data_IF_420621341017
#
_entry.id   IF_420621341017
#
_cell.length_a   1.000
_cell.length_b   1.000
_cell.length_c   1.000
_cell.angle_alpha   90.00
_cell.angle_beta   90.00
_cell.angle_gamma   90.00
#
_symmetry.space_group_name_H-M   'P 1'
#
loop_
_entity.id
_entity.type
_entity.pdbx_description
1 polymer ?
#
# COMPACT_ATOMS: atom_id res chain seq x y z
N UNK A 1 13.84 1.38 11.27
CA UNK A 1 12.55 1.52 11.88
C UNK A 1 12.79 1.25 13.43
N UNK A 2 12.08 1.37 14.16
CA UNK A 2 12.34 1.41 15.76
C UNK A 2 10.55 0.99 16.81
N UNK A 3 10.26 -0.28 17.52
CA UNK A 3 9.01 0.45 17.83
C UNK A 3 9.52 0.99 19.60
N UNK A 4 8.80 1.72 20.26
CA UNK A 4 9.19 2.13 21.34
C UNK A 4 8.30 1.53 22.36
N UNK A 5 8.70 0.65 23.51
CA UNK A 5 7.88 -0.08 24.69
C UNK A 5 8.49 0.77 25.33
N UNK A 6 7.10 1.68 26.61
CA UNK A 6 7.20 2.29 27.55
C UNK A 6 7.28 1.22 28.62
N UNK A 7 7.47 1.60 29.69
CA UNK A 7 7.63 1.37 31.17
C UNK A 7 5.96 2.24 32.24
N UNK A 8 5.70 1.34 32.76
CA UNK A 8 4.80 2.17 33.83
C UNK A 8 4.73 4.03 34.18
N UNK A 9 4.35 4.90 34.28
CA UNK A 9 4.47 6.26 34.69
C UNK A 9 5.05 7.25 33.20
N UNK A 10 4.84 6.57 31.90
CA UNK A 10 4.93 7.54 30.88
C UNK A 10 3.20 8.26 30.93
N UNK A 11 3.12 9.29 31.12
CA UNK A 11 2.16 10.17 30.81
C UNK A 11 2.15 10.75 29.88
N UNK A 12 0.87 11.05 28.87
CA UNK A 12 0.79 11.89 27.79
C UNK A 12 0.49 13.11 28.20
N UNK A 13 0.51 14.70 27.76
CA UNK A 13 0.04 16.11 27.75
C UNK A 13 -1.28 15.75 28.61
N UNK A 14 -2.23 15.05 28.63
CA UNK A 14 -3.18 14.72 29.84
C UNK A 14 -3.15 14.06 30.99
N UNK A 15 -1.79 13.64 31.27
CA UNK A 15 -0.93 12.35 32.77
C UNK A 15 -2.22 11.40 32.06
N UNK A 16 -2.08 11.03 31.22
CA UNK A 16 -2.79 9.66 30.93
C UNK A 16 -1.84 8.80 30.45
N UNK A 17 -1.31 7.77 31.06
CA UNK A 17 -0.47 6.45 30.99
C UNK A 17 -0.71 5.64 29.54
N UNK A 18 -0.04 5.85 28.48
CA UNK A 18 0.14 5.26 27.67
C UNK A 18 0.76 3.89 27.60
N UNK A 19 1.34 3.38 28.22
CA UNK A 19 1.79 1.62 28.28
C UNK A 19 0.75 1.20 28.55
N UNK A 20 0.91 -0.40 27.82
CA UNK A 20 0.58 -1.34 27.84
C UNK A 20 1.59 -2.27 27.94
N UNK A 21 0.95 -2.63 29.02
CA UNK A 21 1.94 -3.55 29.83
C UNK A 21 1.67 -4.99 29.57
N UNK A 22 0.97 -5.31 29.08
CA UNK A 22 1.38 -6.91 28.58
C UNK A 22 1.75 -7.03 27.50
N UNK A 23 1.67 -6.64 27.02
CA UNK A 23 2.51 -6.64 25.08
C UNK A 23 3.88 -5.80 25.60
N UNK A 24 3.74 -5.11 26.39
CA UNK A 24 5.78 -4.61 26.70
C UNK A 24 6.25 -5.95 27.53
N UNK A 25 5.65 -6.58 28.32
CA UNK A 25 6.02 -7.57 29.37
C UNK A 25 6.03 -9.03 28.36
N UNK A 26 5.58 -9.05 27.03
CA UNK A 26 5.29 -10.03 26.10
C UNK A 26 7.17 -10.02 25.41
N UNK A 27 6.98 -9.08 25.02
CA UNK A 27 8.52 -8.35 24.27
C UNK A 27 10.20 -8.55 25.19
N UNK A 28 9.74 -8.39 26.23
CA UNK A 28 10.47 -8.26 27.26
C UNK A 28 11.30 -9.53 27.63
N UNK A 29 10.22 -9.97 27.98
CA UNK A 29 10.61 -12.13 28.16
C UNK A 29 11.50 -12.19 27.24
N UNK A 30 10.36 -11.88 25.69
CA UNK A 30 11.19 -12.38 24.01
C UNK A 30 12.78 -12.43 24.45
N UNK A 31 13.06 -10.79 24.63
CA UNK A 31 15.03 -10.68 24.17
C UNK A 31 14.96 -10.60 26.00
N UNK A 32 14.56 -11.40 26.96
CA UNK A 32 15.68 -11.16 28.30
C UNK A 32 16.02 -9.86 28.78
N UNK A 33 14.68 -8.62 29.01
CA UNK A 33 14.71 -7.36 29.17
C UNK A 33 15.36 -7.05 30.36
N UNK A 34 16.66 -7.23 31.04
CA UNK A 34 17.01 -7.15 32.44
C UNK A 34 17.21 -5.42 32.63
N UNK A 35 16.96 -4.52 32.18
CA UNK A 35 16.88 -3.20 32.45
C UNK A 35 16.49 -2.58 31.53
N UNK A 36 16.12 -0.97 31.57
CA UNK A 36 15.75 -0.04 30.93
C UNK A 36 16.81 1.04 31.11
N UNK A 37 17.00 1.73 29.71
CA UNK A 37 16.83 1.59 28.52
C UNK A 37 17.08 0.77 27.77
N UNK A 38 16.62 -0.49 26.80
CA UNK A 38 17.19 -1.41 26.39
C UNK A 38 16.65 -1.32 24.61
N UNK A 39 18.03 -1.30 23.61
CA UNK A 39 17.27 -1.39 22.26
C UNK A 39 17.96 -2.65 21.84
N UNK A 40 17.18 -3.19 20.87
CA UNK A 40 17.20 -4.48 20.01
C UNK A 40 17.37 -4.33 18.69
N UNK A 41 18.43 -4.37 18.32
CA UNK A 41 18.78 -4.26 16.64
C UNK A 41 18.83 -5.62 16.12
N UNK A 42 17.91 -5.49 15.05
CA UNK A 42 17.51 -6.29 14.11
C UNK A 42 17.48 -8.37 15.11
N UNK A 43 16.51 -7.74 16.25
CA UNK A 43 16.74 -8.91 16.96
C UNK A 43 18.12 -9.62 17.66
N UNK A 44 19.00 -9.33 17.16
CA UNK A 44 20.12 -10.29 17.75
C UNK A 44 21.38 -9.60 18.68
N UNK A 45 21.25 -8.10 18.88
CA UNK A 45 22.02 -7.33 19.74
C UNK A 45 21.14 -6.52 20.23
N UNK A 46 21.51 -6.18 21.97
CA UNK A 46 21.16 -6.16 22.79
C UNK A 46 22.28 -5.03 23.23
N UNK A 47 21.95 -3.60 23.55
CA UNK A 47 22.45 -2.34 24.37
C UNK A 47 21.79 -1.76 25.54
N UNK A 48 21.61 -2.30 26.34
CA UNK A 48 21.24 -1.77 27.66
C UNK A 48 22.44 -0.42 28.38
N UNK A 49 20.66 0.48 28.96
CA UNK A 49 21.56 1.70 29.72
C UNK A 49 21.45 2.76 28.79
N UNK A 50 21.62 3.83 29.47
CA UNK A 50 21.10 5.38 28.46
C UNK A 50 21.81 6.31 29.73
N UNK A 51 22.17 7.52 28.86
CA UNK A 51 22.74 8.22 29.46
C UNK A 51 22.22 9.09 30.75
N UNK A 52 23.39 9.90 31.44
CA UNK A 52 23.30 10.30 32.80
C UNK A 52 22.64 11.28 31.78
N UNK A 53 21.83 11.24 33.30
CA UNK A 53 21.31 13.20 33.32
C UNK A 53 20.88 13.97 32.17
N UNK A 54 20.22 12.84 31.05
CA UNK A 54 19.73 13.22 30.30
C UNK A 54 20.40 13.35 29.07
N UNK A 55 21.95 13.21 28.92
CA UNK A 55 22.85 13.74 28.06
C UNK A 55 23.05 12.60 27.27
N UNK A 56 21.95 12.73 26.26
CA UNK A 56 21.70 11.89 25.18
C UNK A 56 23.28 11.89 24.02
N UNK A 57 23.36 13.08 23.97
CA UNK A 57 24.56 13.35 23.07
C UNK A 57 26.14 12.62 23.32
N UNK A 58 26.02 11.98 24.94
CA UNK A 58 27.24 11.47 25.15
C UNK A 58 26.90 9.65 24.20
N UNK A 59 26.05 9.39 24.22
CA UNK A 59 25.81 7.98 23.63
C UNK A 59 25.04 7.83 22.51
N UNK A 60 24.58 9.06 21.87
CA UNK A 60 24.57 8.84 20.55
C UNK A 60 25.62 8.33 19.31
N UNK A 61 26.95 8.96 19.32
CA UNK A 61 27.93 8.66 19.10
C UNK A 61 27.82 6.69 18.59
N UNK A 62 27.70 6.06 19.99
CA UNK A 62 27.88 4.45 20.08
C UNK A 62 26.65 3.41 19.16
N UNK A 63 25.22 4.57 19.34
CA UNK A 63 24.25 4.25 18.26
C UNK A 63 23.96 4.21 17.27
N UNK A 64 25.10 5.41 16.56
CA UNK A 64 25.37 5.54 15.25
C UNK A 64 26.19 4.65 14.66
N UNK A 65 27.24 4.30 15.14
CA UNK A 65 28.16 3.38 15.32
C UNK A 65 27.48 1.87 14.83
N UNK A 66 26.64 1.72 16.08
CA UNK A 66 25.85 0.36 15.57
C UNK A 66 25.04 0.19 14.55
N UNK A 67 24.61 1.28 14.27
CA UNK A 67 23.53 1.72 13.23
C UNK A 67 24.15 1.69 12.09
N UNK A 68 25.17 2.22 11.34
CA UNK A 68 26.35 1.99 11.09
C UNK A 68 26.77 0.73 9.90
N UNK A 69 27.15 -0.08 11.22
CA UNK A 69 27.80 -1.05 11.13
C UNK A 69 26.63 -2.54 10.52
N UNK A 70 25.33 -2.10 10.50
CA UNK A 70 24.40 -3.29 10.81
C UNK A 70 22.85 -2.71 9.06
N UNK A 71 23.64 -1.17 8.63
CA UNK A 71 22.93 -0.74 7.95
C UNK A 71 23.36 -1.16 6.27
N UNK A 72 22.61 -1.49 5.57
CA UNK A 72 22.87 -1.41 4.17
C UNK A 72 22.91 -3.38 3.92
N UNK A 73 22.63 -4.05 4.78
CA UNK A 73 22.70 -5.17 3.97
C UNK A 73 21.15 -5.14 3.09
N UNK A 74 21.21 -5.89 2.01
CA UNK A 74 20.33 -6.50 1.27
C UNK A 74 19.19 -7.75 2.52
N UNK A 75 18.28 -6.93 2.43
CA UNK A 75 17.48 -7.88 2.75
C UNK A 75 16.89 -9.04 2.00
N UNK A 76 16.50 -10.35 2.19
CA UNK A 76 16.11 -11.02 0.93
C UNK A 76 14.78 -11.36 1.13
N UNK A 77 13.93 -10.45 2.03
CA UNK A 77 12.31 -10.07 2.11
C UNK A 77 11.94 -8.66 1.43
N UNK A 78 10.98 -8.81 0.94
CA UNK A 78 10.25 -7.49 0.84
C UNK A 78 8.73 -7.39 0.89
N UNK A 79 8.36 -6.43 1.30
CA UNK A 79 7.41 -6.33 2.75
C UNK A 79 6.78 -5.11 1.82
N UNK A 80 5.60 -5.08 1.16
CA UNK A 80 4.15 -4.70 0.78
C UNK A 80 3.09 -4.13 1.70
N UNK A 81 2.36 -3.22 2.13
CA UNK A 81 1.33 -3.29 2.89
C UNK A 81 0.36 -2.55 1.84
N UNK A 82 -0.91 -2.98 2.03
CA UNK A 82 -2.05 -2.33 1.63
C UNK A 82 -2.97 -1.98 2.81
N UNK A 83 -4.30 -1.56 2.39
CA UNK A 83 -5.15 -1.92 3.30
C UNK A 83 -5.88 -0.89 3.12
N UNK A 84 -7.85 -0.46 3.54
CA UNK A 84 -8.41 0.34 3.49
C UNK A 84 -9.46 -0.06 4.83
N UNK A 85 -10.48 0.98 4.83
CA UNK A 85 -11.54 1.33 5.75
C UNK A 85 -12.91 0.49 5.21
N UNK A 86 -13.11 -0.26 5.73
CA UNK A 86 -14.66 -1.33 5.83
C UNK A 86 -15.61 0.08 5.23
N UNK A 87 -16.01 -0.25 3.84
CA UNK A 87 -17.06 0.55 3.67
C UNK A 87 -18.86 1.23 4.71
N UNK A 88 -18.78 -0.04 5.24
CA UNK A 88 -19.98 -0.21 6.30
C UNK A 88 -19.50 0.30 7.81
N UNK A 89 -18.10 0.09 8.24
CA UNK A 89 -17.94 0.54 9.40
C UNK A 89 -16.52 0.94 9.64
N UNK A 90 -16.71 2.41 9.41
CA UNK A 90 -15.50 2.99 9.75
C UNK A 90 -14.12 2.64 10.81
N UNK A 91 -14.55 2.26 11.43
CA UNK A 91 -13.72 1.69 12.84
C UNK A 91 -12.82 0.30 12.59
N UNK A 92 -13.14 -0.46 11.22
CA UNK A 92 -12.63 -1.47 11.00
C UNK A 92 -11.91 -0.94 9.85
N UNK A 93 -10.54 -1.53 10.04
CA UNK A 93 -9.28 -1.63 9.02
C UNK A 93 -9.02 -2.71 8.43
N UNK A 94 -8.97 -2.95 7.40
CA UNK A 94 -8.71 -4.21 6.66
C UNK A 94 -7.43 -3.95 6.02
N UNK A 95 -6.41 -5.11 6.00
CA UNK A 95 -5.48 -4.95 5.58
C UNK A 95 -4.82 -6.34 4.74
N UNK A 96 -3.83 -6.18 4.20
CA UNK A 96 -3.24 -6.66 3.15
C UNK A 96 -1.67 -6.82 3.03
N UNK A 97 -0.52 -7.94 3.69
CA UNK A 97 0.45 -7.94 3.80
C UNK A 97 1.13 -8.88 2.73
N UNK A 98 2.09 -8.09 1.86
CA UNK A 98 2.21 -8.85 0.55
C UNK A 98 4.05 -9.05 1.41
N UNK A 99 4.43 -10.29 1.17
CA UNK A 99 5.72 -11.01 1.74
C UNK A 99 6.21 -11.55 0.13
N UNK A 100 7.19 -11.12 0.05
CA UNK A 100 7.89 -12.13 -1.59
C UNK A 100 9.11 -11.53 -1.57
N UNK A 101 10.07 -12.70 -1.97
CA UNK A 101 11.32 -12.82 -2.10
C UNK A 101 12.14 -12.52 -3.16
N UNK A 102 13.24 -11.62 -2.87
CA UNK A 102 14.26 -11.35 -3.77
C UNK A 102 15.39 -11.75 -3.98
N UNK A 103 15.71 -13.21 -3.39
CA UNK A 103 16.85 -13.89 -2.85
C UNK A 103 16.32 -15.19 -2.95
N UNK A 104 16.76 -16.36 -3.20
CA UNK A 104 16.36 -17.51 -2.30
C UNK A 104 17.21 -17.86 -0.78
N UNK A 105 16.44 -17.81 -0.15
CA UNK A 105 16.57 -17.68 1.15
C UNK A 105 15.72 -19.25 1.59
N UNK A 106 16.56 -20.29 3.08
CA UNK A 106 16.18 -21.45 3.18
C UNK A 106 14.93 -20.79 4.68
N UNK A 107 13.77 -21.45 4.56
CA UNK A 107 13.02 -20.64 5.60
C UNK A 107 12.80 -21.76 6.29
N UNK A 108 13.06 -21.26 7.73
CA UNK A 108 12.86 -22.61 8.60
C UNK A 108 12.90 -21.68 10.14
N UNK A 109 11.27 -21.55 10.48
CA UNK A 109 10.76 -20.52 11.52
C UNK A 109 10.40 -19.48 11.35
N UNK A 110 10.68 -18.75 10.12
CA UNK A 110 10.45 -17.61 9.94
C UNK A 110 8.82 -17.22 10.02
N UNK A 111 8.36 -16.06 10.69
CA UNK A 111 6.97 -15.48 11.13
C UNK A 111 6.58 -14.39 10.57
N UNK A 112 5.79 -13.37 10.29
CA UNK A 112 5.22 -12.47 9.80
C UNK A 112 4.64 -12.15 11.35
N UNK A 113 5.29 -10.99 11.61
CA UNK A 113 4.55 -10.47 12.68
C UNK A 113 3.84 -9.22 12.61
N UNK A 114 2.88 -8.67 13.27
CA UNK A 114 1.85 -7.38 13.06
C UNK A 114 2.21 -7.01 14.06
N UNK A 115 2.24 -5.43 14.14
CA UNK A 115 2.42 -4.08 15.68
C UNK A 115 1.36 -2.75 15.08
N UNK A 116 0.68 -2.84 15.82
CA UNK A 116 -0.28 -1.58 16.03
C UNK A 116 1.02 -0.46 16.89
N UNK A 117 0.98 0.81 16.39
CA UNK A 117 1.60 1.71 16.92
C UNK A 117 1.58 2.83 16.47
N UNK A 118 1.27 4.07 17.76
CA UNK A 118 0.91 5.05 17.38
C UNK A 118 2.34 6.35 17.79
N UNK A 119 2.29 6.75 16.62
CA UNK A 119 3.76 7.83 16.55
C UNK A 119 3.46 9.55 16.71
N UNK A 120 4.14 10.20 17.19
CA UNK A 120 4.37 11.08 17.63
C UNK A 120 3.59 11.59 19.17
N UNK A 121 3.58 10.72 20.02
CA UNK A 121 3.25 11.04 21.56
C UNK A 121 3.94 11.89 22.42
N UNK A 122 3.46 12.92 22.89
CA UNK A 122 4.33 13.52 23.57
C UNK A 122 3.94 12.87 24.92
N UNK A 123 4.56 12.32 25.68
CA UNK A 123 5.02 11.95 26.71
C UNK A 123 5.83 12.63 27.97
N UNK A 124 5.84 12.70 29.36
CA UNK A 124 6.02 13.70 30.38
C UNK A 124 7.18 12.39 30.71
N UNK A 125 8.83 12.97 30.26
CA UNK A 125 9.72 12.06 31.12
C UNK A 125 10.30 12.70 32.49
N UNK A 126 9.74 12.32 33.57
CA UNK A 126 9.97 12.62 34.80
C UNK A 126 11.58 12.47 35.49
N UNK A 127 11.87 11.74 34.70
CA UNK A 127 13.61 11.65 34.81
C UNK A 127 14.71 12.62 34.36
N UNK A 128 14.08 13.21 33.13
CA UNK A 128 14.65 14.35 32.35
C UNK A 128 13.59 15.63 32.85
N UNK A 129 13.10 15.52 33.65
CA UNK A 129 11.75 16.84 33.91
C UNK A 129 11.33 17.81 32.41
N UNK A 130 11.45 17.21 31.36
CA UNK A 130 11.17 17.52 29.74
C UNK A 130 9.95 16.29 29.03
N UNK A 131 9.51 17.26 27.99
CA UNK A 131 8.51 16.44 27.15
C UNK A 131 9.30 15.77 26.15
N UNK A 132 8.85 14.68 25.32
CA UNK A 132 9.47 13.91 24.60
C UNK A 132 8.47 13.76 23.29
N UNK A 133 8.78 13.55 22.16
CA UNK A 133 7.67 13.31 21.14
C UNK A 133 8.27 11.81 20.89
N UNK A 134 7.51 10.61 21.25
CA UNK A 134 7.48 9.06 21.49
C UNK A 134 7.52 8.64 20.23
N UNK A 135 8.02 7.84 19.40
CA UNK A 135 7.89 7.23 17.77
C UNK A 135 7.23 6.12 18.04
N UNK A 136 6.34 5.80 17.31
CA UNK A 136 6.02 4.28 17.09
C UNK A 136 5.74 4.02 18.22
N UNK A 137 5.00 4.06 19.26
CA UNK A 137 4.97 3.67 20.56
C UNK A 137 4.00 2.52 19.96
N UNK A 138 4.28 1.08 21.05
CA UNK A 138 3.39 -0.19 20.16
C UNK A 138 2.45 0.19 21.43
N UNK A 139 1.03 -0.02 20.81
CA UNK A 139 -0.19 -0.19 21.06
C UNK A 139 -0.96 -1.71 21.44
N UNK A 140 -0.54 -2.10 20.28
CA UNK A 140 -0.92 -3.70 19.83
C UNK A 140 -0.15 -5.13 19.16
N UNK A 141 -0.04 -6.37 19.36
CA UNK A 141 0.60 -7.42 19.05
C UNK A 141 -0.14 -8.20 18.45
N UNK A 142 -0.60 -7.94 17.17
CA UNK A 142 -1.84 -8.42 16.55
C UNK A 142 -1.46 -9.96 16.55
N UNK A 143 0.05 -10.56 16.46
CA UNK A 143 0.20 -11.99 15.76
C UNK A 143 0.64 -12.80 17.27
N UNK A 144 0.41 -11.92 18.25
CA UNK A 144 1.03 -12.04 19.74
C UNK A 144 0.48 -13.96 20.34
N UNK A 145 -0.19 -14.44 20.25
CA UNK A 145 -0.59 -15.16 20.76
C UNK A 145 -0.10 -16.56 19.43
N UNK A 146 0.11 -18.07 20.09
CA UNK A 146 0.74 -18.85 19.06
C UNK A 146 -0.27 -19.15 18.17
N UNK A 147 -1.35 -19.34 18.18
CA UNK A 147 -2.55 -19.89 17.43
C UNK A 147 -2.65 -18.68 16.16
N UNK A 148 -2.23 -16.98 16.83
CA UNK A 148 -2.52 -16.10 15.53
C UNK A 148 -0.96 -15.57 14.71
N UNK A 149 -0.22 -16.08 14.99
CA UNK A 149 1.02 -16.07 14.42
C UNK A 149 0.97 -16.66 12.98
N UNK A 150 1.87 -16.24 12.34
CA UNK A 150 1.63 -16.33 10.65
C UNK A 150 3.36 -16.65 10.07
N UNK A 151 2.70 -17.95 9.83
CA UNK A 151 4.66 -18.72 9.39
C UNK A 151 4.53 -18.60 8.07
N UNK A 152 5.74 -17.92 7.48
CA UNK A 152 6.17 -18.08 6.28
C UNK A 152 6.01 -19.29 5.40
N UNK A 153 6.18 -19.70 4.12
CA UNK A 153 6.24 -21.16 3.66
C UNK A 153 7.30 -20.43 2.18
N UNK A 154 7.32 -19.56 1.91
CA UNK A 154 8.59 -19.19 0.48
C UNK A 154 9.62 -19.22 0.91
N UNK A 155 10.43 -19.76 -0.09
CA UNK A 155 12.18 -20.17 -0.24
C UNK A 155 12.53 -19.39 -1.13
N UNK A 156 11.97 -19.65 -2.75
CA UNK A 156 12.62 -18.94 -3.82
C UNK A 156 12.41 -18.06 -4.39
N UNK A 157 13.70 -17.27 -5.06
CA UNK A 157 13.41 -15.72 -5.66
C UNK A 157 12.38 -15.92 -5.95
N UNK A 158 11.30 -14.82 -6.39
CA UNK A 158 10.17 -14.58 -6.95
C UNK A 158 8.87 -14.86 -6.35
N UNK A 159 9.21 -15.90 -5.38
CA UNK A 159 7.98 -16.39 -4.44
C UNK A 159 7.29 -15.16 -3.70
N UNK A 160 5.91 -15.58 -3.48
CA UNK A 160 5.27 -14.30 -2.90
C UNK A 160 3.99 -14.97 -2.22
N UNK A 161 3.83 -14.88 -0.89
CA UNK A 161 2.76 -14.84 -0.16
C UNK A 161 1.74 -13.68 0.72
N UNK A 162 0.49 -13.76 0.95
CA UNK A 162 -0.60 -13.20 1.12
C UNK A 162 -0.70 -12.78 2.40
N UNK A 163 -0.82 -12.05 3.74
CA UNK A 163 -1.69 -12.50 4.40
C UNK A 163 -2.80 -11.56 5.13
N UNK A 164 -3.91 -11.63 4.87
CA UNK A 164 -5.07 -10.76 5.06
C UNK A 164 -5.86 -10.76 6.26
N UNK A 165 -6.19 -9.49 6.87
CA UNK A 165 -6.66 -9.77 8.15
C UNK A 165 -7.24 -8.16 8.33
N UNK A 166 -8.21 -7.89 9.38
CA UNK A 166 -8.64 -6.72 10.17
C UNK A 166 -8.51 -6.15 11.24
N UNK A 167 -8.32 -5.24 11.94
CA UNK A 167 -8.36 -4.56 13.34
C UNK A 167 -9.32 -3.57 13.33
N UNK A 168 -9.74 -3.40 14.59
CA UNK A 168 -11.34 -2.34 15.04
C UNK A 168 -10.23 -1.61 15.81
N UNK A 169 -10.25 -0.43 14.86
CA UNK A 169 -9.82 0.95 15.84
C UNK A 169 -10.80 1.77 17.05
N UNK A 170 -11.74 1.31 17.22
CA UNK A 170 -12.40 1.29 18.07
C UNK A 170 -12.38 0.45 19.60
N UNK A 171 -11.51 -0.56 19.63
CA UNK A 171 -11.39 -1.34 20.32
C UNK A 171 -10.17 -0.66 21.32
N UNK A 172 -9.30 0.32 20.76
CA UNK A 172 -8.69 1.47 21.34
C UNK A 172 -8.54 2.12 21.77
N UNK A 173 -9.76 2.55 21.79
CA UNK A 173 -10.91 4.44 21.92
C UNK A 173 -10.69 4.49 23.80
N UNK A 174 -10.38 3.11 24.58
CA UNK A 174 -10.38 3.76 25.82
C UNK A 174 -9.22 3.22 26.31
N UNK A 175 -8.17 3.34 26.02
CA UNK A 175 -6.71 3.41 25.70
C UNK A 175 -6.27 4.28 25.05
N UNK A 176 -6.88 4.75 24.03
CA UNK A 176 -6.34 5.89 23.53
C UNK A 176 -7.26 7.32 23.35
N UNK A 177 -7.50 8.40 24.37
CA UNK A 177 -8.08 9.26 24.18
C UNK A 177 -7.95 10.24 23.50
N UNK A 178 -6.81 10.53 22.51
CA UNK A 178 -6.05 11.19 21.60
C UNK A 178 -5.51 10.60 20.62
N UNK A 179 -6.71 9.38 19.75
CA UNK A 179 -5.88 9.39 18.52
C UNK A 179 -6.13 10.68 17.53
N UNK A 180 -5.09 10.99 16.93
CA UNK A 180 -5.00 11.89 15.52
C UNK A 180 -5.03 11.02 14.89
N UNK A 181 -5.50 10.86 14.25
CA UNK A 181 -6.09 9.62 12.74
C UNK A 181 -4.88 10.02 11.51
N UNK A 182 -3.81 10.88 11.86
CA UNK A 182 -2.61 10.73 11.44
C UNK A 182 -1.00 9.82 12.13
N UNK A 183 -1.36 9.52 13.08
CA UNK A 183 -0.56 8.88 13.93
C UNK A 183 -0.79 7.47 13.89
N UNK A 184 -1.70 6.73 13.94
CA UNK A 184 -1.83 5.37 14.09
C UNK A 184 -1.03 4.30 12.84
N UNK A 185 -0.35 3.38 13.21
CA UNK A 185 0.76 2.56 11.53
C UNK A 185 0.26 1.55 11.79
N UNK A 186 0.44 0.58 11.05
CA UNK A 186 0.59 -0.82 11.04
C UNK A 186 1.87 -1.27 10.97
N UNK A 187 2.72 -1.73 11.36
CA UNK A 187 4.45 -2.47 11.73
C UNK A 187 4.13 -4.11 11.22
N UNK A 188 4.71 -4.47 9.91
CA UNK A 188 4.97 -6.02 9.41
C UNK A 188 6.50 -6.10 10.18
N UNK A 189 6.40 -7.35 10.66
CA UNK A 189 7.88 -7.66 10.37
C UNK A 189 8.46 -9.22 10.31
N UNK A 190 8.92 -9.52 9.55
CA UNK A 190 9.96 -10.84 9.50
C UNK A 190 10.87 -11.30 10.48
N UNK A 191 10.21 -12.29 11.09
CA UNK A 191 11.35 -12.66 12.33
C UNK A 191 11.02 -14.20 12.29
N UNK A 192 12.61 -14.72 13.17
CA UNK A 192 12.60 -16.13 13.37
C UNK A 192 12.19 -16.35 14.45
N UNK A 193 11.44 -17.76 14.94
CA UNK A 193 10.68 -17.58 16.04
C UNK A 193 11.87 -18.28 17.36
N UNK A 194 12.77 -19.01 16.48
CA UNK A 194 13.74 -19.43 17.44
C UNK A 194 15.04 -18.78 17.99
N UNK A 195 15.61 -17.60 16.92
CA UNK A 195 16.53 -17.11 17.15
C UNK A 195 16.43 -15.55 17.21
N UNK A 196 14.76 -14.72 17.12
CA UNK A 196 14.39 -13.51 17.29
C UNK A 196 14.94 -12.81 16.02
N UNK A 197 15.87 -13.14 15.34
CA UNK A 197 16.44 -12.23 14.29
C UNK A 197 15.22 -11.57 13.18
N UNK A 198 15.44 -10.42 12.93
CA UNK A 198 14.00 -9.38 12.21
C UNK A 198 15.41 -9.21 10.95
N UNK A 199 14.07 -9.76 10.01
CA UNK A 199 15.03 -9.72 8.62
C UNK A 199 14.32 -8.72 7.36
N UNK A 200 13.33 -8.37 7.72
CA UNK A 200 12.97 -7.24 7.13
C UNK A 200 11.87 -6.24 7.95
N UNK A 201 11.21 -5.36 8.15
CA UNK A 201 9.99 -4.26 8.62
C UNK A 201 9.82 -3.15 7.25
N UNK A 202 8.25 -3.53 7.39
CA UNK A 202 7.61 -2.39 6.85
C UNK A 202 6.65 -1.57 7.55
N UNK A 203 6.53 -0.09 7.24
CA UNK A 203 5.38 0.40 8.43
C UNK A 203 4.56 1.26 7.00
N UNK A 204 3.34 1.11 7.60
CA UNK A 204 2.46 2.03 6.76
C UNK A 204 1.28 2.84 7.66
N UNK A 205 1.43 4.05 7.57
CA UNK A 205 0.37 4.54 8.55
C UNK A 205 -1.44 4.35 7.63
N UNK A 206 -2.55 3.99 8.58
CA UNK A 206 -3.34 3.43 7.96
C UNK A 206 -4.13 4.39 7.48
N UNK A 207 -3.92 5.44 7.41
CA UNK A 207 -4.80 6.57 6.36
C UNK A 207 -4.31 7.12 5.44
N UNK A 208 -3.23 6.43 5.03
CA UNK A 208 -2.33 6.56 4.20
C UNK A 208 -1.69 5.92 3.18
N UNK A 209 -1.86 4.40 3.59
CA UNK A 209 -1.39 2.77 2.85
C UNK A 209 -2.14 3.21 1.43
N UNK A 210 -1.03 2.91 0.96
CA UNK A 210 -1.51 2.54 -0.72
C UNK A 210 -3.12 1.48 -0.88
N UNK A 211 -3.94 1.80 -1.81
CA UNK A 211 -4.67 0.74 -1.53
C UNK A 211 -4.05 0.03 -2.71
N UNK A 212 -4.70 -1.33 -2.98
CA UNK A 212 -4.79 -2.39 -4.21
C UNK A 212 -6.13 -2.96 -4.32
N UNK A 213 -7.33 -2.44 -4.92
CA UNK A 213 -8.36 -2.63 -4.69
C UNK A 213 -8.65 -4.29 -5.19
N UNK A 214 -8.32 -4.48 -6.60
CA UNK A 214 -8.36 -5.40 -7.21
C UNK A 214 -7.39 -6.56 -6.73
N UNK A 215 -6.41 -6.57 -6.16
CA UNK A 215 -5.44 -7.15 -5.66
C UNK A 215 -4.86 -8.20 -6.63
N UNK A 216 -4.45 -7.52 -7.41
CA UNK A 216 -3.43 -8.23 -8.27
C UNK A 216 -1.95 -7.86 -8.28
N UNK A 217 -1.91 -6.78 -7.47
CA UNK A 217 -0.47 -6.54 -7.03
C UNK A 217 0.47 -5.41 -7.43
N UNK A 218 -0.37 -4.79 -8.40
CA UNK A 218 -0.30 -3.23 -8.41
C UNK A 218 -1.24 -2.35 -7.39
N UNK A 219 -0.68 -1.36 -6.89
CA UNK A 219 -0.91 -0.36 -6.40
C UNK A 219 -2.29 0.41 -7.14
N UNK A 220 -3.23 0.96 -6.16
CA UNK A 220 -4.22 1.82 -6.97
C UNK A 220 -3.37 3.12 -8.00
N UNK A 221 -2.75 3.70 -7.51
CA UNK A 221 -1.91 5.43 -7.64
C UNK A 221 -1.12 4.86 -9.01
N UNK A 222 -0.77 3.41 -9.15
CA UNK A 222 0.27 3.09 -10.20
C UNK A 222 -0.63 2.03 -11.00
N UNK A 223 -1.61 2.16 -10.64
CA UNK A 223 -2.62 0.73 -11.30
C UNK A 223 -3.51 1.83 -13.08
N UNK A 224 -3.52 1.48 -13.86
CA UNK A 224 -3.89 1.29 -15.42
C UNK A 224 -5.51 0.96 -15.36
N UNK A 225 -5.70 -0.02 -14.25
CA UNK A 225 -7.28 -0.86 -13.81
C UNK A 225 -7.51 -1.04 -12.62
N UNK A 226 -7.64 -0.07 -11.78
CA UNK A 226 -7.79 0.32 -10.00
C UNK A 226 -8.83 -0.85 -9.78
N UNK A 227 -9.66 -1.37 -10.66
CA UNK A 227 -10.94 -2.42 -10.06
C UNK A 227 -11.00 -3.68 -10.56
N UNK A 228 -10.15 -3.93 -12.20
CA UNK A 228 -10.25 -4.91 -12.77
C UNK A 228 -8.65 -5.63 -12.96
N UNK A 229 -8.48 -6.69 -12.02
CA UNK A 229 -7.00 -7.28 -11.84
C UNK A 229 -6.11 -7.60 -13.48
N UNK A 230 -4.98 -7.15 -13.38
CA UNK A 230 -4.22 -6.29 -14.62
C UNK A 230 -3.04 -6.80 -14.59
N UNK A 231 -1.93 -7.20 -13.52
CA UNK A 231 -0.61 -6.93 -12.96
C UNK A 231 0.56 -7.32 -14.09
N UNK A 232 -0.17 -7.38 -15.27
CA UNK A 232 0.57 -7.29 -16.56
C UNK A 232 0.69 -5.61 -16.73
N UNK A 233 -0.54 -4.51 -16.15
CA UNK A 233 -0.57 -3.22 -17.18
C UNK A 233 -0.11 -3.11 -18.32
N UNK A 234 -0.98 -4.33 -19.00
CA UNK A 234 -1.01 -4.07 -20.69
C UNK A 234 -2.02 -2.89 -21.20
N UNK A 235 -1.44 -1.91 -21.76
CA UNK A 235 -2.09 -0.73 -22.35
C UNK A 235 -1.43 -0.48 -23.55
N UNK A 236 -2.78 -1.14 -24.90
CA UNK A 236 -2.12 -1.19 -26.23
C UNK A 236 -2.24 -0.26 -26.84
N UNK A 237 -2.85 0.98 -26.58
CA UNK A 237 -2.92 2.06 -27.09
C UNK A 237 -2.34 3.33 -26.74
N UNK A 238 -2.06 3.55 -25.39
CA UNK A 238 -0.78 4.20 -24.16
C UNK A 238 -1.77 5.33 -24.07
N UNK A 239 -3.02 5.18 -23.73
CA UNK A 239 -3.82 6.30 -23.12
C UNK A 239 -3.81 6.41 -21.88
N UNK A 240 -3.50 5.26 -21.03
CA UNK A 240 -3.13 4.94 -19.50
C UNK A 240 -4.51 4.60 -18.98
N UNK A 241 -5.47 3.85 -19.24
CA UNK A 241 -6.37 3.11 -19.45
C UNK A 241 -5.79 1.57 -19.69
N UNK A 242 -5.70 0.51 -18.83
CA UNK A 242 -5.30 -0.64 -19.33
C UNK A 242 -6.32 -1.65 -20.22
N UNK A 243 -5.85 -2.18 -20.73
CA UNK A 243 -6.39 -3.28 -21.67
C UNK A 243 -7.61 -3.76 -20.82
N UNK A 244 -7.51 -4.37 -19.98
CA UNK A 244 -8.16 -5.17 -18.78
C UNK A 244 -9.42 -4.00 -18.77
N UNK A 245 -9.71 -3.04 -18.21
CA UNK A 245 -10.94 -2.27 -18.47
C UNK A 245 -10.74 -0.98 -19.06
N UNK A 246 -10.52 -1.22 -20.38
CA UNK A 246 -10.46 -0.17 -21.35
C UNK A 246 -11.44 -0.86 -22.25
N UNK A 247 -12.28 -0.08 -21.86
CA UNK A 247 -13.77 -0.67 -22.90
C UNK A 247 -13.38 -0.20 -24.87
N UNK A 248 -12.54 0.99 -24.86
CA UNK A 248 -12.10 1.84 -26.14
C UNK A 248 -10.94 1.46 -26.46
N UNK A 249 -10.17 1.03 -27.52
CA UNK A 249 -9.18 0.94 -27.97
C UNK A 249 -9.09 2.18 -29.05
N UNK A 250 -8.28 3.09 -28.91
CA UNK A 250 -8.18 4.65 -30.14
C UNK A 250 -7.36 4.00 -30.81
N UNK A 251 -6.49 2.72 -30.61
CA UNK A 251 -6.48 2.48 -32.48
C UNK A 251 -7.14 2.19 -33.52
N UNK A 252 -8.14 1.71 -32.81
CA UNK A 252 -9.84 1.24 -33.35
C UNK A 252 -10.24 2.49 -34.19
N UNK A 253 -10.96 2.73 -32.62
CA UNK A 253 -12.17 3.78 -32.49
C UNK A 253 -11.56 5.86 -32.64
N UNK A 254 -10.78 5.97 -33.65
CA UNK A 254 -10.21 6.99 -34.47
C UNK A 254 -11.22 7.63 -34.81
N UNK A 255 -11.39 9.14 -34.45
CA UNK A 255 -12.33 10.23 -34.75
C UNK A 255 -12.57 9.88 -36.70
N UNK A 256 -13.92 9.55 -36.63
CA UNK A 256 -14.67 8.89 -37.88
C UNK A 256 -14.78 7.59 -38.64
N UNK A 257 -14.35 6.58 -37.20
CA UNK A 257 -14.71 5.48 -37.65
C UNK A 257 -15.97 5.16 -36.70
N UNK A 258 -17.26 5.01 -37.13
CA UNK A 258 -18.60 5.20 -36.37
C UNK A 258 -18.48 4.27 -35.61
N UNK A 259 -18.23 3.16 -36.57
CA UNK A 259 -18.60 1.27 -36.10
C UNK A 259 -17.28 0.62 -36.02
N UNK A 260 -16.20 1.36 -35.65
CA UNK A 260 -14.88 0.32 -34.75
C UNK A 260 -14.13 -0.55 -36.15
N UNK A 261 -15.03 -0.60 -37.13
CA UNK A 261 -14.25 -1.47 -37.91
C UNK A 261 -12.56 -1.90 -38.57
N UNK A 262 -12.01 -2.88 -38.78
CA UNK A 262 -10.96 -2.53 -39.42
C UNK A 262 -10.49 -2.96 -41.20
N UNK A 263 -9.65 -2.45 -41.58
CA UNK A 263 -9.38 -2.80 -42.87
C UNK A 263 -8.85 -4.42 -42.91
N UNK A 264 -8.31 -4.86 -42.14
CA UNK A 264 -7.95 -6.54 -42.15
C UNK A 264 -8.27 -6.60 -40.79
N UNK A 265 -9.07 -8.11 -40.60
CA UNK A 265 -9.30 -8.67 -39.86
C UNK A 265 -8.53 -9.09 -38.52
N UNK A 266 -8.14 -8.78 -37.33
CA UNK A 266 -7.16 -8.80 -36.00
C UNK A 266 -6.47 -7.96 -36.45
N UNK A 267 -6.34 -7.11 -36.99
CA UNK A 267 -5.46 -6.01 -36.66
C UNK A 267 -6.14 -4.55 -36.13
N UNK A 268 -5.24 -3.73 -35.82
CA UNK A 268 -5.98 -2.23 -35.30
C UNK A 268 -5.80 -1.16 -36.23
N UNK A 269 -5.92 -1.50 -37.88
CA UNK A 269 -5.96 -0.44 -38.60
C UNK A 269 -7.31 -0.25 -39.17
N UNK A 270 -7.88 0.72 -38.20
CA UNK A 270 -9.09 1.20 -38.67
C UNK A 270 -9.20 1.51 -40.59
N UNK A 271 -10.93 1.40 -40.29
CA UNK A 271 -11.23 1.42 -41.80
C UNK A 271 -12.49 2.81 -41.68
N UNK A 272 -11.74 4.16 -42.61
CA UNK A 272 -13.10 4.70 -42.65
C UNK A 272 -13.19 4.85 -43.85
N UNK A 273 -14.66 4.61 -43.78
CA UNK A 273 -15.20 3.85 -45.29
C UNK A 273 -17.11 4.11 -45.44
N UNK A 274 -17.67 3.52 -46.25
CA UNK A 274 -18.82 3.89 -46.57
C UNK A 274 -20.06 3.42 -45.58
N UNK A 275 -19.54 2.44 -44.51
CA UNK A 275 -20.21 1.81 -43.47
C UNK A 275 -20.24 2.83 -42.14
N UNK A 276 -19.32 3.83 -42.23
CA UNK A 276 -18.93 4.85 -40.99
C UNK A 276 -20.22 5.96 -41.73
N UNK A 277 -20.78 6.07 -42.56
CA UNK A 277 -21.58 7.22 -43.51
C UNK A 277 -22.35 6.37 -42.69
N UNK A 278 -22.85 5.21 -43.02
CA UNK A 278 -24.49 4.25 -43.07
C UNK A 278 -24.69 4.50 -41.34
N UNK A 279 -23.59 4.33 -40.71
CA UNK A 279 -23.64 3.88 -39.05
C UNK A 279 -24.16 5.59 -38.79
N UNK A 280 -23.40 6.36 -39.05
CA UNK A 280 -23.38 7.62 -38.31
C UNK A 280 -24.96 8.38 -38.96
N UNK A 281 -25.55 8.05 -39.85
CA UNK A 281 -26.55 8.61 -40.81
C UNK A 281 -27.74 7.94 -40.09
N UNK A 282 -27.88 6.69 -39.66
CA UNK A 282 -28.85 5.84 -38.89
C UNK A 282 -28.65 6.14 -37.44
N UNK A 283 -27.70 6.62 -36.91
CA UNK A 283 -28.09 7.35 -35.39
C UNK A 283 -27.99 9.08 -35.75
N UNK A 284 -27.68 9.86 -36.61
CA UNK A 284 -28.47 11.21 -36.31
C UNK A 284 -30.05 11.13 -37.11
N UNK A 285 -30.13 9.68 -37.73
CA UNK A 285 -32.23 9.39 -37.84
C UNK A 285 -32.38 9.20 -36.38
N UNK A 286 -31.77 8.93 -35.23
CA UNK A 286 -32.51 7.87 -34.05
C UNK A 286 -32.71 6.82 -34.02
N UNK A 287 -32.07 6.07 -34.92
CA UNK A 287 -32.53 4.56 -35.07
C UNK A 287 -31.14 3.49 -34.79
N UNK A 288 -30.63 3.93 -34.18
CA UNK A 288 -29.00 3.31 -33.60
C UNK A 288 -28.91 4.21 -32.44
N UNK A 289 -28.11 3.72 -31.17
CA UNK A 289 -26.87 4.25 -31.05
C UNK A 289 -25.38 3.52 -31.25
N UNK A 290 -24.41 5.11 -30.94
CA UNK A 290 -23.48 4.78 -31.07
C UNK A 290 -22.58 4.15 -29.95
N UNK A 291 -21.13 3.61 -30.22
CA UNK A 291 -20.47 2.99 -29.02
C UNK A 291 -20.34 3.99 -28.37
N UNK A 292 -19.92 4.22 -26.93
CA UNK A 292 -19.37 5.01 -26.29
C UNK A 292 -18.21 5.56 -26.87
N UNK A 293 -17.00 4.47 -27.54
CA UNK A 293 -15.94 4.90 -27.89
C UNK A 293 -16.08 5.64 -29.26
N UNK A 294 -16.85 5.98 -30.18
CA UNK A 294 -17.09 6.08 -31.29
C UNK A 294 -17.04 7.73 -31.26
N UNK A 295 -15.75 8.41 -31.71
CA UNK A 295 -15.56 9.70 -31.91
C UNK A 295 -16.24 10.60 -32.98
N UNK A 296 -17.26 11.00 -33.09
CA UNK A 296 -17.57 11.80 -34.32
C UNK A 296 -17.83 12.92 -34.39
N UNK A 297 -17.12 14.12 -33.54
CA UNK A 297 -16.89 15.28 -33.25
C UNK A 297 -16.18 15.58 -34.21
N UNK A 298 -16.28 15.85 -35.61
CA UNK A 298 -15.31 15.53 -36.50
C UNK A 298 -15.12 17.48 -36.97
N UNK A 299 -16.14 17.90 -36.67
CA UNK A 299 -15.77 19.62 -36.84
C UNK A 299 -15.79 20.16 -35.27
N UNK A 300 -14.94 19.18 -34.36
CA UNK A 300 -14.68 19.44 -32.92
C UNK A 300 -15.72 20.89 -32.30
N UNK A 301 -16.57 20.73 -32.36
CA UNK A 301 -17.43 21.99 -32.14
C UNK A 301 -18.57 21.30 -30.38
N UNK A 302 -18.14 20.42 -30.19
CA UNK A 302 -18.73 19.85 -29.21
C UNK A 302 -20.39 19.45 -29.77
N UNK A 303 -20.43 19.18 -30.68
CA UNK A 303 -22.22 18.90 -30.99
C UNK A 303 -21.98 17.58 -32.22
N UNK A 304 -22.38 15.99 -32.05
CA UNK A 304 -22.55 15.46 -33.21
C UNK A 304 -23.75 15.49 -33.82
N UNK A 305 -23.79 15.70 -34.83
CA UNK A 305 -25.15 16.77 -35.92
C UNK A 305 -24.64 16.25 -37.33
N UNK A 306 -25.61 17.00 -38.04
CA UNK A 306 -25.50 16.08 -39.54
C UNK A 306 -24.18 16.69 -40.11
N UNK A 307 -23.69 18.22 -39.78
CA UNK A 307 -22.60 19.01 -40.26
C UNK A 307 -21.32 17.88 -40.44
N UNK A 308 -21.76 17.05 -38.92
CA UNK A 308 -20.27 16.44 -38.69
C UNK A 308 -20.14 15.05 -40.19
N UNK A 309 -21.67 14.41 -39.85
CA UNK A 309 -21.75 13.66 -41.20
C UNK A 309 -21.50 14.12 -42.81
N UNK A 310 -21.79 15.45 -42.78
CA UNK A 310 -21.02 15.93 -43.94
C UNK A 310 -19.29 15.59 -44.52
N UNK A 311 -18.85 16.23 -43.27
CA UNK A 311 -17.07 15.92 -43.20
C UNK A 311 -16.93 14.66 -43.24
N UNK A 312 -18.17 13.63 -42.63
CA UNK A 312 -17.44 12.03 -42.75
C UNK A 312 -17.00 11.63 -44.35
N UNK A 313 -18.40 12.51 -45.19
CA UNK A 313 -18.76 11.98 -46.50
C UNK A 313 -17.71 12.90 -47.24
N UNK A 314 -16.93 13.67 -47.00
CA UNK A 314 -15.89 14.54 -47.61
C UNK A 314 -14.85 13.88 -46.89
N UNK A 315 -14.60 12.81 -45.67
CA UNK A 315 -13.21 12.27 -45.77
C UNK A 315 -13.01 11.04 -46.44
N UNK A 316 -14.74 10.32 -46.60
CA UNK A 316 -14.17 9.44 -46.84
C UNK A 316 -14.40 9.08 -48.62
N UNK A 317 -14.45 9.88 -49.63
CA UNK A 317 -14.95 10.72 -50.69
C UNK A 317 -13.20 11.33 -50.61
N UNK A 318 -12.47 11.66 -50.29
CA UNK A 318 -11.15 11.91 -50.56
C UNK A 318 -10.05 10.66 -50.42
N UNK A 319 -10.78 9.68 -50.50
CA UNK A 319 -9.91 8.51 -49.81
C UNK A 319 -9.88 7.63 -48.64
N UNK A 320 -10.32 8.04 -47.60
CA UNK A 320 -10.26 7.57 -46.18
C UNK A 320 -9.08 7.62 -45.76
N UNK A 321 -8.55 7.55 -45.00
CA UNK A 321 -6.47 7.37 -44.63
C UNK A 321 -6.27 6.55 -45.12
#
# INVERSE_FOLDING_TARGET
MSIEWHTPGFENDGFEDFTVEEIRDARGDMYDVGGIPHLQWNGLIDEVGGAANCAWEDIYPNKEETLNEHSGQVASYKIQLDGDFDENDASIFNYNVYVSLESDFSNENQYLELFIAQDSIRGWWSACSEYHNCRFVGRDWITMEEDERLPLSINLNGEMEVFSGSFNIAEYDEMFTTWEDSSINIIAVIQNSDTYEQYQAQTGNIFRIPTDRDNDGVLNIDDNCPDDANSGQEDLDGDLIGDACDPCNDLVYITGNSNGDVTEAGTYNPAIDIFDILTFSDFIDNEITLSNCSDMDLLADEQINQFDLIVLVDLVMAGGN
#
